data_IF_214698781387
#
_entry.id   IF_214698781387
#
_cell.length_a   1.000
_cell.length_b   1.000
_cell.length_c   1.000
_cell.angle_alpha   90.00
_cell.angle_beta   90.00
_cell.angle_gamma   90.00
#
_symmetry.space_group_name_H-M   'P 1'
#
loop_
_entity.id
_entity.type
_entity.pdbx_description
1 polymer ?
#
# COMPACT_ATOMS: atom_id res chain seq x y z
N UNK A 1 -1.41 6.22 1.23
CA UNK A 1 -1.86 5.09 2.16
C UNK A 1 -2.56 4.00 1.10
N UNK A 2 -3.42 4.15 0.26
CA UNK A 2 -3.52 3.20 -0.88
C UNK A 2 -3.06 2.20 -1.69
N UNK A 3 -1.60 2.89 -2.20
CA UNK A 3 -0.59 2.94 -3.03
C UNK A 3 0.81 1.61 -2.18
N UNK A 4 0.85 1.86 -0.79
CA UNK A 4 0.98 1.07 0.09
C UNK A 4 0.35 -0.25 0.33
N UNK A 5 -1.02 -0.23 0.51
CA UNK A 5 -1.82 -1.54 0.81
C UNK A 5 -1.81 -2.27 -0.02
N UNK A 6 -1.72 -1.56 -1.54
CA UNK A 6 -1.71 -2.15 -2.83
C UNK A 6 -0.11 -2.87 -3.30
N UNK A 7 0.66 -2.58 -3.32
CA UNK A 7 2.44 -2.50 -2.75
C UNK A 7 2.62 -4.06 -1.46
N UNK A 8 1.93 -3.70 -0.96
CA UNK A 8 1.67 -4.98 -0.42
C UNK A 8 1.03 -6.17 -0.63
N UNK A 9 0.24 -5.87 -1.10
CA UNK A 9 -0.67 -7.21 -1.60
C UNK A 9 -1.84 -7.40 -1.07
N UNK A 10 -2.69 -6.16 -0.33
CA UNK A 10 -3.69 -6.49 0.69
C UNK A 10 -4.74 -6.04 -0.45
N UNK A 11 -4.64 -5.58 -1.60
CA UNK A 11 -5.73 -5.18 -2.51
C UNK A 11 -5.21 -5.86 -3.51
N UNK A 12 -5.82 -6.32 -4.39
CA UNK A 12 -5.59 -6.78 -6.21
C UNK A 12 -4.85 -6.04 -6.66
N UNK A 13 -6.36 -4.53 -6.79
CA UNK A 13 -6.10 -3.71 -7.87
C UNK A 13 -6.03 -2.27 -6.79
N UNK A 14 -5.04 -1.24 -7.88
CA UNK A 14 -5.03 0.46 -6.99
C UNK A 14 -6.39 0.56 -6.13
N UNK A 15 -7.48 0.51 -6.84
CA UNK A 15 -8.46 1.04 -6.82
C UNK A 15 -9.43 0.29 -5.62
N UNK A 16 -9.62 -1.18 -5.59
CA UNK A 16 -9.55 -2.10 -4.59
C UNK A 16 -8.83 -1.61 -3.16
N UNK A 17 -7.67 -1.26 -3.48
CA UNK A 17 -6.86 -0.86 -2.33
C UNK A 17 -7.13 0.41 -1.59
N UNK A 18 -7.39 1.20 -2.61
CA UNK A 18 -7.96 2.53 -2.10
C UNK A 18 -9.97 2.44 -1.32
N UNK A 19 -10.50 1.61 -2.12
CA UNK A 19 -11.57 1.26 -1.36
C UNK A 19 -11.18 -0.05 0.08
N UNK A 20 -10.42 -0.32 0.27
CA UNK A 20 -10.32 -1.06 1.74
C UNK A 20 -10.17 -0.08 2.65
N UNK A 21 -8.89 1.19 2.36
CA UNK A 21 -8.75 2.30 3.65
C UNK A 21 -10.06 2.53 3.35
N UNK A 22 -10.83 3.57 2.12
CA UNK A 22 -11.47 3.94 2.58
C UNK A 22 -12.87 3.78 3.39
N UNK A 23 -13.31 2.11 3.27
CA UNK A 23 -14.00 1.56 3.91
C UNK A 23 -13.52 1.14 5.25
N UNK A 24 -12.32 1.38 6.04
CA UNK A 24 -11.66 1.39 6.93
C UNK A 24 -11.11 -0.36 7.41
N UNK A 25 -11.11 -1.03 6.31
CA UNK A 25 -10.27 -2.42 6.70
C UNK A 25 -8.81 -2.39 7.28
N UNK A 26 -8.04 -0.94 7.10
CA UNK A 26 -6.78 -0.92 7.26
C UNK A 26 -6.76 -0.31 8.46
N UNK A 27 -5.58 -0.78 9.36
CA UNK A 27 -5.05 0.48 10.39
C UNK A 27 -4.13 0.90 10.29
N UNK A 28 -3.11 1.52 10.93
CA UNK A 28 -2.14 2.14 10.95
C UNK A 28 -1.83 2.26 12.51
N UNK A 29 -0.57 1.69 13.14
CA UNK A 29 -0.37 1.87 14.33
C UNK A 29 -1.27 1.74 15.27
N UNK A 30 -2.01 0.51 14.95
CA UNK A 30 -3.62 0.12 15.71
C UNK A 30 -4.41 1.53 15.60
N UNK A 31 -4.43 2.49 15.02
CA UNK A 31 -5.27 3.25 14.56
C UNK A 31 -6.22 2.98 13.64
N UNK A 32 -7.66 3.39 13.56
CA UNK A 32 -8.46 3.09 12.51
C UNK A 32 -8.07 4.37 10.83
N UNK A 33 -7.36 3.84 10.12
CA UNK A 33 -7.06 4.59 8.40
C UNK A 33 -8.06 4.57 7.45
N UNK A 34 -8.91 5.72 7.05
CA UNK A 34 -10.04 5.83 6.48
C UNK A 34 -9.36 6.62 5.34
N UNK A 35 -8.31 7.59 5.69
CA UNK A 35 -7.92 8.37 4.39
C UNK A 35 -7.16 8.01 3.73
N UNK A 36 -7.19 7.63 2.01
CA UNK A 36 -6.06 6.91 1.39
C UNK A 36 -5.28 7.76 0.94
N UNK A 37 -5.08 9.24 0.69
CA UNK A 37 -4.13 9.81 0.37
C UNK A 37 -3.13 10.40 1.76
N UNK A 38 -3.02 9.80 3.19
CA UNK A 38 -2.43 9.69 3.65
C UNK A 38 -0.99 9.75 3.48
N UNK A 39 -0.31 9.99 4.02
CA UNK A 39 0.94 10.11 3.64
C UNK A 39 1.91 9.43 4.93
N UNK A 40 2.54 7.60 4.56
CA UNK A 40 2.87 6.63 5.30
C UNK A 40 4.45 7.78 5.58
N UNK A 41 4.82 7.48 7.21
CA UNK A 41 5.94 7.78 7.66
C UNK A 41 6.77 6.33 7.85
N UNK A 42 8.22 6.57 7.58
CA UNK A 42 9.34 5.76 8.16
C UNK A 42 9.01 4.96 9.81
N UNK A 43 8.79 3.49 9.32
CA UNK A 43 8.35 2.63 10.74
C UNK A 43 6.62 2.92 10.64
N UNK A 44 6.50 3.54 10.13
CA UNK A 44 4.70 3.18 10.28
C UNK A 44 4.16 1.58 9.68
N UNK A 45 3.30 1.15 10.16
CA UNK A 45 2.57 -0.10 10.35
C UNK A 45 1.21 -0.46 10.41
N UNK A 46 1.35 -0.99 8.96
CA UNK A 46 -0.06 -0.90 8.03
C UNK A 46 -0.66 -2.26 8.44
N UNK A 47 -1.64 -2.49 8.98
CA UNK A 47 -2.45 -3.63 9.48
C UNK A 47 -3.97 -4.18 8.71
N UNK A 48 -4.21 -5.31 8.22
CA UNK A 48 -6.00 -5.27 7.84
C UNK A 48 -6.33 -5.59 9.70
N UNK A 49 -7.41 -5.08 9.44
CA UNK A 49 -7.99 -5.13 10.61
C UNK A 49 -8.53 -6.65 11.47
N UNK A 50 -8.66 -7.11 12.67
CA UNK A 50 -8.94 -8.30 12.90
C UNK A 50 -10.39 -8.22 12.73
N UNK A 51 -10.69 -8.67 11.55
CA UNK A 51 -12.32 -8.83 10.86
C UNK A 51 -12.54 -9.64 10.06
N UNK A 52 -13.28 -10.80 10.09
CA UNK A 52 -13.46 -11.58 9.06
C UNK A 52 -13.49 -11.25 7.59
N UNK A 53 -14.41 -10.45 7.45
CA UNK A 53 -14.48 -9.94 6.12
C UNK A 53 -13.16 -8.96 5.89
N UNK A 54 -12.69 -8.81 6.47
CA UNK A 54 -11.12 -7.93 6.24
C UNK A 54 -10.70 -8.70 6.15
N UNK A 55 -9.95 -9.91 6.76
CA UNK A 55 -9.27 -10.48 5.90
C UNK A 55 -9.54 -11.54 5.33
N UNK A 56 -10.40 -12.53 5.28
CA UNK A 56 -10.85 -12.71 3.75
C UNK A 56 -10.38 -12.46 2.61
N UNK A 57 -10.95 -10.84 2.79
CA UNK A 57 -10.56 -10.24 1.32
C UNK A 57 -9.52 -9.84 1.38
N UNK A 58 -8.44 -9.52 2.21
CA UNK A 58 -6.78 -9.73 2.10
C UNK A 58 -6.42 -10.86 1.67
N UNK A 59 -6.79 -12.03 2.11
CA UNK A 59 -6.16 -13.09 1.60
C UNK A 59 -6.16 -13.82 0.65
N UNK A 60 -7.55 -13.60 0.09
CA UNK A 60 -8.04 -13.30 -1.56
C UNK A 60 -6.99 -13.07 -2.69
N UNK A 61 -6.56 -11.26 -1.67
CA UNK A 61 -5.86 -10.50 -2.47
C UNK A 61 -4.60 -10.68 -2.75
N UNK A 62 -3.89 -11.59 -1.56
CA UNK A 62 -2.71 -12.07 -1.39
C UNK A 62 -2.45 -13.07 -2.26
N UNK A 63 -3.31 -13.64 -2.28
CA UNK A 63 -3.28 -15.39 -3.14
C UNK A 63 -3.31 -14.76 -4.62
N UNK A 64 -4.17 -13.92 -5.28
CA UNK A 64 -4.22 -13.26 -6.54
C UNK A 64 -2.34 -12.08 -6.68
N UNK A 65 -2.27 -11.21 -6.14
CA UNK A 65 -1.10 -10.73 -5.86
C UNK A 65 0.19 -12.02 -5.47
N UNK A 66 0.30 -12.83 -5.78
CA UNK A 66 1.53 -14.00 -5.52
C UNK A 66 3.04 -13.49 -6.29
N UNK A 67 2.72 -12.50 -7.85
CA UNK A 67 3.68 -12.76 -8.35
C UNK A 67 4.36 -11.33 -8.01
N UNK A 68 3.51 -10.68 -7.77
CA UNK A 68 3.35 -9.07 -7.01
C UNK A 68 5.14 -8.97 -6.42
N UNK A 69 5.85 -8.66 -6.78
CA UNK A 69 7.31 -8.35 -5.81
C UNK A 69 6.97 -7.60 -5.09
N UNK A 70 7.12 -7.67 -3.55
CA UNK A 70 6.81 -6.35 -2.65
C UNK A 70 8.51 -5.73 -2.28
N UNK A 71 8.46 -4.25 -2.93
CA UNK A 71 9.48 -3.62 -2.59
C UNK A 71 10.55 -4.03 -1.66
N UNK A 72 11.33 -3.48 -1.89
CA UNK A 72 12.38 -3.57 -0.25
C UNK A 72 12.38 -2.61 0.63
N UNK A 73 11.70 -1.54 0.65
CA UNK A 73 11.25 -0.11 1.39
C UNK A 73 9.97 -0.46 2.25
N UNK A 74 8.95 -1.77 1.73
CA UNK A 74 8.04 -2.24 2.32
C UNK A 74 8.75 -3.62 3.11
N UNK A 75 8.17 -4.21 4.06
CA UNK A 75 8.49 -4.94 5.19
C UNK A 75 6.93 -5.67 4.85
N UNK A 76 6.83 -7.19 5.03
CA UNK A 76 5.23 -7.73 4.45
C UNK A 76 5.41 -9.24 5.50
N UNK A 77 4.64 -9.33 6.43
CA UNK A 77 4.42 -10.16 7.27
C UNK A 77 3.27 -10.93 7.14
N UNK A 78 2.98 -11.97 6.11
CA UNK A 78 1.86 -12.53 5.54
C UNK A 78 0.64 -12.50 6.41
N UNK A 79 1.41 -14.00 7.44
CA UNK A 79 0.57 -14.49 8.26
C UNK A 79 0.08 -13.58 9.63
N UNK A 80 0.61 -12.36 9.36
CA UNK A 80 0.11 -11.22 10.40
C UNK A 80 -1.29 -10.51 9.65
N UNK A 81 -1.13 -10.44 8.34
CA UNK A 81 -1.27 -9.29 7.66
C UNK A 81 -0.97 -8.10 7.93
N UNK A 82 0.84 -7.63 8.25
CA UNK A 82 0.88 -6.62 8.35
C UNK A 82 2.02 -6.39 7.71
N UNK A 83 2.31 -4.86 7.38
CA UNK A 83 3.42 -4.26 6.55
C UNK A 83 3.69 -2.83 7.38
N UNK A 84 5.37 -3.30 7.59
CA UNK A 84 5.77 -1.71 7.98
C UNK A 84 6.84 -0.64 6.91
N UNK A 85 7.08 0.11 6.93
CA UNK A 85 7.42 1.31 5.71
C UNK A 85 9.07 1.07 6.47
N UNK A 86 9.73 0.69 6.04
CA UNK A 86 11.32 0.32 6.66
C UNK A 86 12.06 1.99 5.94
N UNK A 87 11.85 2.61 4.93
CA UNK A 87 12.60 3.30 4.23
C UNK A 87 11.53 4.25 3.49
N UNK A 88 11.99 5.55 3.01
CA UNK A 88 11.42 6.14 1.42
C UNK A 88 12.09 5.47 0.60
N UNK A 89 11.10 5.43 -0.66
CA UNK A 89 11.74 4.52 -1.91
C UNK A 89 13.20 5.76 -2.71
N UNK A 90 13.90 5.14 -2.87
CA UNK A 90 14.59 5.95 -3.74
C UNK A 90 14.37 5.76 -5.58
N UNK A 91 14.60 6.68 -6.47
CA UNK A 91 14.02 6.99 -7.38
C UNK A 91 14.45 5.58 -8.13
N UNK A 92 15.06 4.97 -8.57
CA UNK A 92 15.75 3.84 -9.01
C UNK A 92 14.34 2.79 -8.90
N UNK A 93 13.90 2.94 -7.97
CA UNK A 93 12.75 1.29 -6.83
C UNK A 93 11.46 1.84 -7.34
N UNK A 94 11.30 3.18 -7.95
CA UNK A 94 9.77 3.77 -8.60
C UNK A 94 9.67 3.52 -10.05
N UNK A 95 9.06 2.26 -10.64
CA UNK A 95 8.76 2.11 -12.15
C UNK A 95 8.59 3.55 -12.42
N UNK A 96 9.43 3.92 -13.37
CA UNK A 96 8.59 5.29 -14.26
C UNK A 96 7.40 4.75 -15.13
N UNK A 97 6.73 5.32 -15.00
CA UNK A 97 4.98 4.88 -15.18
C UNK A 97 4.95 6.29 -16.57
N UNK A 98 5.91 7.25 -16.40
CA UNK A 98 5.80 8.64 -17.46
C UNK A 98 7.05 9.29 -17.41
N UNK A 99 7.52 10.18 -17.92
CA UNK A 99 8.52 10.98 -17.74
C UNK A 99 8.48 11.66 -17.08
N UNK A 100 9.15 12.08 -15.65
CA UNK A 100 8.84 13.19 -14.79
C UNK A 100 9.27 14.42 -15.75
N UNK A 101 10.40 14.27 -16.04
CA UNK A 101 11.06 16.07 -16.89
C UNK A 101 9.49 17.09 -17.64
N UNK A 102 8.93 15.72 -18.38
CA UNK A 102 7.76 16.47 -19.69
C UNK A 102 6.70 16.87 -18.20
N UNK A 103 6.32 16.07 -17.17
CA UNK A 103 5.58 16.64 -15.72
C UNK A 103 6.06 18.38 -15.32
N UNK A 104 7.48 18.34 -14.93
CA UNK A 104 8.05 19.45 -14.42
C UNK A 104 7.41 20.71 -15.55
N UNK A 105 8.42 20.25 -16.66
CA UNK A 105 8.03 20.99 -17.94
C UNK A 105 7.08 21.70 -18.05
N UNK A 106 6.20 20.94 -17.56
CA UNK A 106 4.35 21.18 -17.92
C UNK A 106 3.75 22.63 -17.17
N UNK A 107 3.96 22.18 -15.47
CA UNK A 107 3.95 23.16 -14.44
C UNK A 107 4.95 24.40 -14.49
N UNK A 108 6.21 24.58 -15.39
CA UNK A 108 6.93 25.52 -15.33
C UNK A 108 6.17 26.67 -16.35
N UNK A 109 5.50 26.71 -16.98
CA UNK A 109 4.90 27.56 -17.97
C UNK A 109 3.99 28.62 -16.87
#
# INVERSE_FOLDING_TARGET
>A
MDNIVYRLGFGATRAQARQMVSHGHVSVNGGKMTIPSYTAKINDVVEVKDRSASRQLATRNLEYSTSRVVPEWLQLEKDAFRGTVMRVPTRDEIQPIADEQTIVEFYSR
#
